data_IF_102549894375
#
_entry.id   IF_102549894375
#
_cell.length_a   1.000
_cell.length_b   1.000
_cell.length_c   1.000
_cell.angle_alpha   90.00
_cell.angle_beta   90.00
_cell.angle_gamma   90.00
#
_symmetry.space_group_name_H-M   'P 1'
#
loop_
_entity.id
_entity.type
_entity.pdbx_description
1 polymer ?
#
# COMPACT_ATOMS: atom_id res chain seq x y z
N UNK A 1 49.91 -31.56 -71.19
CA UNK A 1 49.25 -31.39 -69.92
C UNK A 1 50.26 -31.22 -69.29
N UNK A 2 50.59 -29.49 -68.95
CA UNK A 2 51.67 -28.66 -68.52
C UNK A 2 52.04 -29.44 -67.00
N UNK A 3 53.46 -30.04 -67.14
CA UNK A 3 53.95 -30.41 -66.08
C UNK A 3 54.00 -29.61 -64.96
N UNK A 4 53.60 -29.89 -63.65
CA UNK A 4 53.66 -28.96 -62.83
C UNK A 4 55.52 -29.16 -61.78
N UNK A 5 55.37 -28.32 -61.98
CA UNK A 5 57.29 -27.99 -61.46
C UNK A 5 57.04 -28.52 -60.12
N UNK A 6 57.76 -29.19 -59.86
CA UNK A 6 57.75 -29.60 -58.28
C UNK A 6 57.90 -29.12 -57.07
N UNK A 7 58.76 -27.79 -57.50
CA UNK A 7 58.89 -26.72 -56.66
C UNK A 7 57.26 -25.73 -56.43
N UNK A 8 56.68 -25.77 -57.73
CA UNK A 8 54.93 -25.03 -57.83
C UNK A 8 54.35 -26.22 -56.67
N UNK A 9 54.29 -27.31 -56.81
CA UNK A 9 53.45 -28.13 -55.90
C UNK A 9 54.04 -27.81 -54.33
N UNK A 10 55.39 -27.84 -54.08
CA UNK A 10 55.85 -27.23 -52.95
C UNK A 10 55.62 -25.81 -51.99
N UNK A 11 55.41 -24.94 -53.73
CA UNK A 11 54.89 -23.83 -52.75
C UNK A 11 53.51 -23.21 -52.72
N UNK A 12 53.15 -24.25 -53.22
CA UNK A 12 50.99 -24.17 -53.53
C UNK A 12 51.18 -25.29 -51.98
N UNK A 13 51.71 -26.39 -50.91
CA UNK A 13 51.68 -27.14 -50.03
C UNK A 13 51.93 -26.24 -48.88
N UNK A 14 52.87 -25.19 -49.19
CA UNK A 14 53.03 -24.08 -47.80
C UNK A 14 52.05 -23.08 -48.00
N UNK A 15 51.76 -22.77 -49.02
CA UNK A 15 50.67 -21.46 -49.28
C UNK A 15 49.24 -21.94 -48.53
N UNK A 16 48.64 -22.70 -48.81
CA UNK A 16 47.34 -23.58 -48.13
C UNK A 16 47.69 -23.04 -46.72
N UNK A 17 48.45 -23.34 -45.76
CA UNK A 17 48.88 -23.97 -44.41
C UNK A 17 49.11 -21.68 -43.97
N UNK A 18 49.86 -21.68 -44.91
CA UNK A 18 49.91 -19.93 -44.56
C UNK A 18 48.48 -19.02 -44.94
N UNK A 19 47.94 -19.56 -46.03
CA UNK A 19 46.36 -18.62 -46.20
C UNK A 19 45.42 -18.88 -44.97
N UNK A 20 45.47 -20.26 -44.17
CA UNK A 20 44.33 -20.80 -43.28
C UNK A 20 45.20 -20.18 -41.71
N UNK A 21 46.27 -19.69 -41.80
CA UNK A 21 47.04 -19.63 -40.82
C UNK A 21 46.55 -18.10 -40.58
N UNK A 22 46.54 -16.84 -41.69
CA UNK A 22 45.93 -15.95 -42.19
C UNK A 22 45.01 -15.40 -42.01
N UNK A 23 43.74 -16.38 -42.30
CA UNK A 23 42.22 -16.19 -42.46
C UNK A 23 42.29 -16.38 -40.82
N UNK A 24 42.74 -17.40 -40.09
CA UNK A 24 42.44 -17.76 -38.38
C UNK A 24 42.85 -16.95 -37.82
N UNK A 25 43.75 -15.59 -37.57
CA UNK A 25 44.26 -14.86 -37.34
C UNK A 25 43.44 -13.48 -37.91
N UNK A 26 42.95 -13.73 -38.99
CA UNK A 26 41.97 -12.28 -39.27
C UNK A 26 41.11 -12.19 -38.39
N UNK A 27 40.26 -14.00 -38.47
CA UNK A 27 39.08 -14.12 -37.84
C UNK A 27 38.95 -14.01 -36.59
N UNK A 28 40.04 -14.44 -35.88
CA UNK A 28 40.20 -13.99 -34.02
C UNK A 28 41.12 -12.80 -33.61
N UNK A 29 41.22 -11.87 -34.70
CA UNK A 29 41.92 -10.14 -34.65
C UNK A 29 40.72 -9.30 -35.05
N UNK A 30 40.10 -8.43 -33.96
CA UNK A 30 39.05 -7.67 -34.70
C UNK A 30 39.93 -6.89 -35.47
N UNK A 31 40.62 -6.62 -36.76
CA UNK A 31 41.27 -5.06 -36.95
C UNK A 31 40.73 -4.22 -37.12
N UNK A 32 38.94 -3.65 -37.83
CA UNK A 32 38.45 -2.72 -37.88
C UNK A 32 38.16 -1.93 -36.67
N UNK A 33 38.06 -3.08 -35.39
CA UNK A 33 37.95 -2.18 -33.85
C UNK A 33 39.16 -1.80 -33.75
N UNK A 34 40.17 -2.60 -33.70
CA UNK A 34 41.81 -2.28 -33.33
C UNK A 34 42.01 -0.44 -34.16
N UNK A 35 41.77 -0.61 -35.14
CA UNK A 35 41.85 0.20 -35.69
C UNK A 35 40.86 1.50 -35.48
N UNK A 36 39.73 1.38 -35.42
CA UNK A 36 38.57 2.66 -34.59
C UNK A 36 39.20 2.65 -32.91
N UNK A 37 39.37 1.99 -32.52
CA UNK A 37 40.08 2.13 -31.14
C UNK A 37 41.63 3.03 -31.14
N UNK A 38 42.24 2.88 -31.97
CA UNK A 38 43.54 3.49 -32.09
C UNK A 38 43.41 5.36 -32.62
N UNK A 39 42.41 5.19 -33.80
CA UNK A 39 42.41 6.38 -34.35
C UNK A 39 41.38 7.34 -33.40
N UNK A 40 40.60 6.66 -32.70
CA UNK A 40 39.76 7.92 -31.34
C UNK A 40 40.94 8.07 -30.18
N UNK A 41 42.14 7.97 -30.11
CA UNK A 41 42.86 7.77 -29.19
C UNK A 41 42.76 6.92 -27.64
N UNK A 42 41.39 5.71 -28.10
CA UNK A 42 41.71 4.55 -26.84
C UNK A 42 42.47 3.56 -26.90
N UNK A 43 43.74 3.68 -26.52
CA UNK A 43 44.47 2.49 -27.15
C UNK A 43 43.73 1.41 -26.89
N UNK A 44 43.64 -0.04 -27.26
CA UNK A 44 43.96 -1.05 -26.61
C UNK A 44 44.75 -2.07 -27.56
N UNK A 45 45.73 -3.11 -27.15
CA UNK A 45 46.36 -3.89 -27.32
C UNK A 45 46.02 -5.03 -27.88
N UNK A 46 46.60 -5.26 -29.24
CA UNK A 46 46.06 -6.84 -30.16
C UNK A 46 46.15 -8.04 -29.25
N UNK A 47 46.72 -8.03 -28.09
CA UNK A 47 46.65 -9.55 -27.45
C UNK A 47 45.50 -9.12 -26.28
N UNK A 48 45.10 -7.60 -25.68
CA UNK A 48 43.65 -7.70 -24.84
C UNK A 48 42.90 -7.93 -25.84
N UNK A 49 42.88 -7.81 -27.13
CA UNK A 49 41.31 -8.32 -27.82
C UNK A 49 40.92 -9.59 -28.03
N UNK A 50 42.20 -10.18 -28.34
CA UNK A 50 42.12 -11.64 -28.15
C UNK A 50 41.99 -12.46 -27.37
N UNK A 51 42.13 -11.82 -25.98
CA UNK A 51 42.43 -12.03 -24.54
C UNK A 51 40.80 -11.89 -24.36
N UNK A 52 39.84 -11.21 -24.87
CA UNK A 52 38.31 -10.52 -24.60
C UNK A 52 37.76 -11.92 -24.76
N UNK A 53 38.20 -12.24 -26.04
CA UNK A 53 37.38 -13.72 -26.95
C UNK A 53 37.78 -14.46 -26.20
N UNK A 54 38.74 -14.65 -25.99
CA UNK A 54 39.12 -16.18 -24.62
C UNK A 54 38.25 -15.98 -23.41
N UNK A 55 38.66 -14.87 -23.19
CA UNK A 55 37.23 -14.92 -21.79
C UNK A 55 35.83 -14.78 -21.77
N UNK A 56 35.85 -15.33 -23.26
CA UNK A 56 33.95 -14.84 -23.62
C UNK A 56 33.47 -13.52 -23.78
N UNK A 57 34.29 -12.38 -23.06
CA UNK A 57 33.69 -10.82 -23.53
C UNK A 57 33.66 -10.43 -25.02
N UNK A 58 32.51 -9.53 -25.38
CA UNK A 58 32.15 -9.63 -27.03
C UNK A 58 33.62 -7.94 -26.68
N UNK A 59 34.88 -8.18 -27.70
CA UNK A 59 35.55 -6.89 -27.88
C UNK A 59 34.48 -5.77 -28.72
N UNK A 60 33.91 -6.37 -29.03
CA UNK A 60 32.94 -4.64 -29.93
C UNK A 60 32.10 -3.84 -28.79
N UNK A 61 31.65 -4.59 -27.86
CA UNK A 61 31.03 -3.82 -27.34
C UNK A 61 32.01 -2.92 -25.68
N UNK A 62 33.07 -3.71 -25.14
CA UNK A 62 34.16 -2.72 -24.78
C UNK A 62 35.02 -1.96 -25.00
N UNK A 63 35.37 -1.65 -26.38
CA UNK A 63 35.83 -1.40 -27.48
C UNK A 63 35.12 0.04 -27.32
N UNK A 64 34.16 -0.11 -28.28
CA UNK A 64 32.86 0.97 -28.77
C UNK A 64 32.86 2.00 -27.14
N UNK A 65 32.75 1.35 -26.17
CA UNK A 65 32.20 1.97 -24.82
C UNK A 65 33.69 2.49 -24.78
N UNK A 66 34.85 2.24 -24.24
CA UNK A 66 35.71 2.48 -24.22
C UNK A 66 35.90 3.90 -25.18
N UNK A 67 35.65 4.03 -26.56
CA UNK A 67 36.11 4.89 -27.27
C UNK A 67 35.12 6.05 -27.34
N UNK A 68 34.19 5.98 -26.40
CA UNK A 68 33.23 6.83 -26.13
C UNK A 68 33.33 7.72 -24.81
N UNK A 69 33.83 6.59 -24.01
CA UNK A 69 34.53 7.63 -22.75
C UNK A 69 35.73 8.27 -22.92
N UNK A 70 36.30 7.73 -23.49
CA UNK A 70 37.85 8.40 -23.88
C UNK A 70 37.01 9.63 -24.88
N UNK A 71 36.55 10.11 -26.00
CA UNK A 71 35.86 10.87 -26.37
C UNK A 71 35.03 12.09 -25.58
N UNK A 72 34.86 11.37 -24.45
CA UNK A 72 33.63 12.01 -23.69
C UNK A 72 35.08 13.23 -22.65
N UNK A 73 36.06 12.69 -22.60
CA UNK A 73 37.06 13.40 -21.11
C UNK A 73 37.70 12.35 -20.29
N UNK A 74 36.55 11.33 -20.15
CA UNK A 74 36.57 10.21 -19.13
C UNK A 74 38.10 9.50 -19.02
N UNK A 75 39.13 9.97 -19.23
CA UNK A 75 40.33 8.83 -18.98
C UNK A 75 41.05 8.08 -17.97
N UNK A 76 40.04 7.55 -16.98
CA UNK A 76 39.75 6.83 -15.60
C UNK A 76 39.20 5.86 -16.04
N UNK A 77 38.60 5.78 -17.61
CA UNK A 77 37.70 4.57 -17.96
C UNK A 77 38.71 3.24 -18.29
N UNK A 78 39.24 2.64 -17.30
CA UNK A 78 40.37 1.47 -17.74
C UNK A 78 39.36 0.28 -18.24
N UNK A 79 40.30 -0.42 -19.15
CA UNK A 79 39.48 -1.42 -20.43
C UNK A 79 39.54 -2.67 -19.16
N UNK A 80 40.01 -2.99 -19.00
CA UNK A 80 39.86 -4.04 -17.53
C UNK A 80 38.86 -3.97 -16.29
N UNK A 81 38.15 -2.68 -16.35
CA UNK A 81 36.93 -2.57 -15.56
C UNK A 81 35.97 -2.51 -16.08
N UNK A 82 35.92 -2.21 -17.60
CA UNK A 82 34.82 -2.03 -17.92
C UNK A 82 34.70 -3.85 -18.62
N UNK A 83 35.43 -4.52 -18.87
CA UNK A 83 35.56 -5.84 -19.07
C UNK A 83 35.22 -6.88 -17.62
N UNK A 84 35.57 -6.74 -16.42
CA UNK A 84 35.75 -7.16 -14.90
C UNK A 84 33.66 -6.88 -14.58
N UNK A 85 33.53 -5.77 -15.09
CA UNK A 85 32.07 -5.17 -14.85
C UNK A 85 30.80 -5.75 -15.76
N UNK A 86 31.30 -6.48 -16.92
CA UNK A 86 30.60 -7.30 -17.95
C UNK A 86 30.77 -8.62 -17.67
N UNK A 87 31.46 -9.02 -16.92
CA UNK A 87 31.97 -9.91 -16.06
C UNK A 87 31.17 -10.81 -15.35
N UNK A 88 31.15 -9.21 -14.61
CA UNK A 88 29.78 -9.30 -13.30
C UNK A 88 28.75 -9.32 -13.73
N UNK A 89 28.24 -9.04 -14.80
CA UNK A 89 26.56 -9.66 -15.46
C UNK A 89 26.28 -8.16 -15.57
N UNK A 90 27.11 -6.69 -15.88
CA UNK A 90 26.89 -5.40 -15.91
C UNK A 90 26.37 -5.12 -17.16
N UNK A 91 25.63 -4.29 -17.23
CA UNK A 91 25.72 -3.22 -18.31
C UNK A 91 26.79 -2.28 -18.85
N UNK A 92 27.91 -2.83 -19.51
CA UNK A 92 28.80 -1.40 -19.83
C UNK A 92 28.36 -0.32 -20.44
N UNK A 93 27.70 -0.29 -21.91
CA UNK A 93 27.17 0.68 -22.27
C UNK A 93 26.45 1.68 -21.50
N UNK A 94 25.40 1.30 -20.80
CA UNK A 94 24.71 1.86 -19.76
C UNK A 94 25.31 2.55 -18.79
N UNK A 95 26.27 2.22 -18.38
CA UNK A 95 27.46 2.60 -17.35
C UNK A 95 28.25 3.45 -17.77
N UNK A 96 28.90 4.06 -18.58
CA UNK A 96 29.75 4.67 -19.67
C UNK A 96 28.94 5.83 -20.43
N UNK A 97 27.48 5.92 -20.78
CA UNK A 97 26.27 6.80 -20.77
C UNK A 97 26.17 7.16 -19.55
N UNK A 98 26.52 7.14 -18.82
CA UNK A 98 25.86 7.61 -17.59
C UNK A 98 26.84 8.27 -17.01
N UNK A 99 27.85 8.01 -17.44
CA UNK A 99 29.32 8.76 -16.63
C UNK A 99 29.60 9.90 -17.39
N UNK A 100 29.12 9.64 -19.31
CA UNK A 100 29.09 11.06 -19.71
C UNK A 100 28.20 11.95 -19.50
N UNK A 101 27.25 11.19 -18.92
CA UNK A 101 25.82 12.33 -18.94
C UNK A 101 26.51 12.64 -17.44
N UNK A 102 26.94 12.40 -15.96
CA UNK A 102 27.25 12.88 -15.22
C UNK A 102 28.60 13.62 -15.38
N UNK A 103 29.79 13.71 -15.91
CA UNK A 103 30.90 14.59 -16.55
C UNK A 103 29.77 15.96 -17.05
N UNK A 104 29.04 15.75 -17.91
CA UNK A 104 28.56 17.20 -18.82
C UNK A 104 27.80 17.53 -17.96
N UNK A 105 27.06 16.96 -16.57
CA UNK A 105 25.98 17.89 -15.73
C UNK A 105 27.03 17.96 -14.43
N UNK A 106 28.16 18.30 -14.87
CA UNK A 106 29.39 18.29 -13.50
C UNK A 106 29.40 17.73 -12.39
N UNK A 107 28.75 16.29 -12.29
CA UNK A 107 28.56 15.32 -10.97
C UNK A 107 30.00 14.33 -10.95
N UNK A 108 30.37 14.80 -9.74
CA UNK A 108 31.71 13.36 -9.75
C UNK A 108 30.82 11.96 -9.33
N UNK A 109 31.00 11.43 -10.65
CA UNK A 109 30.96 9.73 -10.57
C UNK A 109 31.97 8.98 -10.58
N UNK A 110 32.71 8.43 -9.68
CA UNK A 110 33.59 7.31 -10.05
C UNK A 110 32.82 6.29 -11.02
N UNK A 111 33.82 5.38 -11.95
CA UNK A 111 33.52 4.06 -12.40
C UNK A 111 32.74 3.41 -11.46
N UNK A 112 33.69 3.18 -10.62
CA UNK A 112 33.26 2.50 -9.21
C UNK A 112 31.90 2.04 -8.70
N UNK A 113 31.21 3.06 -8.42
CA UNK A 113 30.16 3.43 -7.56
C UNK A 113 29.16 3.62 -9.14
N UNK A 114 29.29 3.36 -10.50
CA UNK A 114 28.48 3.45 -11.54
C UNK A 114 28.17 1.97 -11.54
N UNK A 115 29.28 1.29 -11.62
CA UNK A 115 29.42 -0.05 -11.95
C UNK A 115 28.34 -0.74 -10.21
N UNK A 116 28.93 -0.53 -8.89
CA UNK A 116 27.42 -0.75 -8.06
C UNK A 116 26.49 -0.44 -8.44
N UNK A 117 26.08 1.07 -8.72
CA UNK A 117 24.23 0.88 -9.18
C UNK A 117 23.95 0.07 -10.02
N UNK A 118 24.56 -0.05 -11.44
CA UNK A 118 24.19 -1.18 -12.24
C UNK A 118 24.17 -2.81 -11.67
N UNK A 119 24.84 -3.13 -10.94
CA UNK A 119 25.27 -4.66 -10.15
C UNK A 119 23.71 -4.35 -9.18
N UNK A 120 23.46 -3.06 -8.72
CA UNK A 120 22.33 -3.39 -7.50
C UNK A 120 21.07 -3.05 -8.11
N UNK A 121 21.08 -3.59 -9.60
CA UNK A 121 19.88 -3.99 -10.88
C UNK A 121 18.68 -2.17 -10.33
N UNK A 122 19.44 -1.54 -10.47
CA UNK A 122 19.31 0.43 -10.48
C UNK A 122 19.24 0.66 -12.31
N UNK A 123 18.73 1.58 -12.87
CA UNK A 123 19.36 2.33 -13.85
C UNK A 123 20.29 3.30 -13.50
N UNK A 124 21.57 3.18 -13.96
CA UNK A 124 22.09 3.99 -13.45
C UNK A 124 21.90 5.54 -14.18
N UNK A 125 21.82 5.32 -15.89
CA UNK A 125 21.60 6.41 -16.83
C UNK A 125 20.32 7.13 -16.39
N UNK A 126 19.27 6.71 -15.97
CA UNK A 126 18.14 7.23 -15.49
C UNK A 126 18.09 8.49 -14.17
N UNK A 127 19.13 7.44 -13.17
CA UNK A 127 19.50 8.08 -11.76
C UNK A 127 20.65 9.44 -12.09
N UNK A 128 21.15 9.50 -13.14
CA UNK A 128 22.10 10.39 -13.39
C UNK A 128 20.83 11.86 -14.06
N UNK A 129 20.34 11.19 -14.86
CA UNK A 129 19.18 12.45 -15.55
C UNK A 129 18.35 13.29 -14.23
N UNK A 130 17.58 12.12 -13.66
CA UNK A 130 16.91 12.63 -12.49
C UNK A 130 18.00 13.64 -11.53
N UNK A 131 19.28 13.10 -11.37
CA UNK A 131 20.28 14.58 -10.39
C UNK A 131 19.84 15.68 -11.35
N UNK A 132 20.23 15.72 -12.46
CA UNK A 132 19.76 17.01 -13.34
C UNK A 132 18.55 17.42 -13.56
N UNK A 133 17.92 16.65 -13.93
CA UNK A 133 16.25 16.98 -13.94
C UNK A 133 15.38 16.45 -13.45
N UNK A 134 15.02 17.34 -12.50
CA UNK A 134 14.01 16.61 -11.40
C UNK A 134 12.81 15.98 -11.66
N UNK A 135 12.25 14.64 -11.48
CA UNK A 135 10.93 14.27 -11.74
C UNK A 135 9.36 14.63 -10.66
N UNK A 136 8.86 15.00 -11.09
CA UNK A 136 7.72 14.95 -10.38
C UNK A 136 6.59 13.78 -10.05
N UNK A 137 6.21 13.15 -9.07
CA UNK A 137 5.95 12.00 -9.06
C UNK A 137 4.59 12.26 -8.30
N UNK A 138 3.14 11.79 -8.72
CA UNK A 138 2.09 12.57 -8.09
C UNK A 138 1.77 11.12 -7.06
N UNK A 139 1.26 11.64 -5.75
CA UNK A 139 0.58 10.85 -4.84
C UNK A 139 -0.89 9.85 -5.08
N UNK A 140 -1.36 9.21 -4.45
CA UNK A 140 -2.35 8.65 -4.62
C UNK A 140 -3.19 9.58 -4.16
N UNK A 141 -4.65 9.55 -4.37
CA UNK A 141 -5.83 10.35 -3.63
C UNK A 141 -5.72 9.60 -1.63
N UNK A 142 -5.60 10.35 -0.96
CA UNK A 142 -4.85 10.23 0.35
C UNK A 142 -6.10 11.16 0.93
N UNK A 143 -7.09 10.25 1.65
CA UNK A 143 -8.42 10.39 2.67
C UNK A 143 -7.92 10.33 3.82
N UNK A 144 -8.37 11.69 4.41
CA UNK A 144 -7.94 12.02 6.64
C UNK A 144 -9.31 12.89 6.65
N UNK A 145 -9.07 12.63 7.95
CA UNK A 145 -10.73 13.20 8.70
C UNK A 145 -10.07 14.20 9.81
N UNK A 146 -10.85 15.60 9.84
CA UNK A 146 -10.25 16.80 10.70
C UNK A 146 -10.47 16.80 11.95
N UNK A 147 -10.43 17.39 13.06
CA UNK A 147 -11.06 17.60 13.94
C UNK A 147 -12.46 17.57 14.47
N UNK A 148 -12.91 17.99 13.24
CA UNK A 148 -14.14 17.93 12.88
C UNK A 148 -15.21 17.32 12.58
N UNK A 149 -14.32 16.64 12.29
CA UNK A 149 -15.53 15.02 11.71
C UNK A 149 -15.43 15.03 9.74
N UNK A 150 -15.12 15.86 9.34
CA UNK A 150 -15.06 16.31 7.53
C UNK A 150 -14.07 15.74 7.31
N UNK A 151 -14.39 14.66 5.82
CA UNK A 151 -12.97 14.34 5.04
C UNK A 151 -12.70 15.11 4.25
N UNK A 152 -11.08 14.98 4.13
CA UNK A 152 -11.00 15.98 3.36
C UNK A 152 -10.05 14.47 2.28
N UNK A 153 -9.90 14.62 1.01
CA UNK A 153 -9.12 13.70 -0.09
C UNK A 153 -8.10 14.36 -0.73
N UNK A 154 -6.97 14.84 -0.52
CA UNK A 154 -5.76 15.53 -1.12
C UNK A 154 -4.95 14.43 -1.76
N UNK A 155 -4.35 15.28 -2.95
CA UNK A 155 -3.45 14.64 -4.01
C UNK A 155 -2.23 15.94 -3.66
N UNK A 156 -1.02 14.97 -4.02
CA UNK A 156 0.09 15.98 -3.44
C UNK A 156 1.13 15.61 -5.14
N UNK A 157 2.06 16.83 -5.56
CA UNK A 157 2.87 16.54 -6.17
C UNK A 157 3.93 16.99 -5.86
N UNK A 158 5.16 15.33 -5.83
CA UNK A 158 6.36 15.18 -5.07
C UNK A 158 7.55 15.66 -5.95
N UNK A 159 8.18 16.53 -6.16
CA UNK A 159 9.36 16.79 -7.05
C UNK A 159 10.64 16.36 -6.11
N UNK A 160 11.06 15.21 -7.07
CA UNK A 160 12.25 14.02 -6.30
C UNK A 160 13.62 14.37 -6.99
N UNK A 161 14.50 14.59 -6.61
CA UNK A 161 15.78 14.14 -7.23
C UNK A 161 16.56 13.45 -7.03
N UNK A 162 17.50 13.02 -7.66
CA UNK A 162 18.07 11.42 -7.31
C UNK A 162 19.20 11.66 -6.46
N UNK A 163 19.55 11.03 -5.17
CA UNK A 163 20.64 11.34 -4.48
C UNK A 163 21.61 10.28 -4.91
N UNK A 164 22.87 10.39 -5.71
CA UNK A 164 24.24 9.21 -6.53
C UNK A 164 24.58 8.88 -5.24
N UNK A 165 25.02 9.59 -4.48
CA UNK A 165 25.73 9.10 -2.94
C UNK A 165 24.85 7.97 -2.30
N UNK A 166 23.51 7.93 -1.92
CA UNK A 166 22.51 7.14 -1.75
C UNK A 166 21.93 6.26 -2.52
N UNK A 167 22.10 6.03 -3.41
CA UNK A 167 21.70 5.10 -4.28
C UNK A 167 21.25 3.67 -4.12
N UNK A 168 23.02 3.37 -3.55
CA UNK A 168 22.47 1.97 -3.45
C UNK A 168 22.29 1.52 -2.13
N UNK A 169 21.43 0.78 -1.29
CA UNK A 169 21.03 0.47 -0.28
C UNK A 169 20.01 1.39 -0.26
N UNK A 170 19.69 2.79 -0.25
CA UNK A 170 18.86 3.75 -0.06
C UNK A 170 17.73 3.07 -0.51
N UNK A 171 16.24 3.74 0.21
CA UNK A 171 14.66 3.51 0.14
C UNK A 171 14.18 3.85 -0.90
N UNK A 172 13.36 3.24 -1.97
CA UNK A 172 13.29 3.60 -3.79
C UNK A 172 12.28 5.24 -3.41
N UNK A 173 11.67 5.36 -4.74
CA UNK A 173 10.46 6.37 -4.81
C UNK A 173 9.09 5.83 -3.68
N UNK A 174 8.72 4.41 -3.93
CA UNK A 174 7.45 3.92 -3.50
C UNK A 174 7.53 4.54 -1.55
N UNK A 175 8.43 4.43 -1.32
CA UNK A 175 8.77 4.74 0.39
C UNK A 175 9.04 6.69 0.38
N UNK A 176 9.11 7.58 -0.49
CA UNK A 176 8.90 8.34 -0.18
C UNK A 176 7.41 8.76 -0.50
N UNK A 177 6.68 8.29 -1.55
CA UNK A 177 5.13 8.06 -1.63
C UNK A 177 4.40 8.21 -0.19
N UNK A 178 4.47 6.82 0.45
CA UNK A 178 4.42 6.48 1.21
C UNK A 178 4.78 7.90 2.78
N UNK A 179 5.39 7.55 2.97
CA UNK A 179 6.38 8.89 3.78
C UNK A 179 5.48 10.36 3.72
N UNK A 180 5.46 10.77 2.36
CA UNK A 180 4.57 11.89 2.35
C UNK A 180 3.13 11.55 2.68
N UNK A 181 2.71 10.36 2.04
CA UNK A 181 0.92 10.30 2.10
C UNK A 181 0.91 10.02 4.41
N UNK A 182 1.93 9.61 4.64
CA UNK A 182 1.74 9.63 6.45
C UNK A 182 1.74 10.72 6.82
N UNK A 183 2.20 11.79 6.21
CA UNK A 183 2.80 13.25 6.84
C UNK A 183 1.42 13.73 6.38
N UNK A 184 0.56 13.95 5.18
CA UNK A 184 -0.22 14.42 4.81
C UNK A 184 -1.85 14.23 5.81
N UNK A 185 -2.08 12.80 6.30
CA UNK A 185 -3.00 12.24 6.81
C UNK A 185 -2.44 12.70 8.56
N UNK A 186 -1.43 12.84 9.00
CA UNK A 186 -1.25 13.56 10.02
C UNK A 186 -1.23 14.78 10.37
N UNK A 187 -1.14 15.59 9.38
CA UNK A 187 -1.26 17.00 9.07
C UNK A 187 -2.85 17.43 9.16
N UNK A 188 -3.62 16.69 8.07
CA UNK A 188 -4.51 16.87 8.39
C UNK A 188 -5.64 16.54 9.28
N UNK A 189 -5.54 14.83 9.63
CA UNK A 189 -5.98 14.53 10.63
C UNK A 189 -5.59 15.67 12.29
N UNK A 190 -4.71 16.58 12.26
CA UNK A 190 -4.29 17.72 13.55
C UNK A 190 -4.69 18.68 13.20
N UNK A 191 -5.51 18.91 12.22
CA UNK A 191 -6.12 20.50 12.19
C UNK A 191 -7.27 20.18 12.73
N UNK A 192 -7.87 21.68 13.27
CA UNK A 192 -8.96 22.05 14.63
C UNK A 192 -10.54 21.71 13.30
N UNK A 193 -10.12 22.42 12.32
CA UNK A 193 -11.33 22.25 11.16
C UNK A 193 -10.97 21.86 9.67
N UNK A 194 -11.79 21.68 8.81
CA UNK A 194 -11.24 21.34 7.37
C UNK A 194 -11.41 22.46 6.68
N UNK A 195 -11.99 23.75 7.47
CA UNK A 195 -11.56 25.25 6.39
C UNK A 195 -10.47 25.15 6.55
N UNK A 196 -9.35 25.18 7.72
CA UNK A 196 -8.12 25.42 8.23
C UNK A 196 -6.99 25.17 6.91
N UNK A 197 -7.61 23.89 6.59
CA UNK A 197 -6.71 23.18 5.57
C UNK A 197 -7.11 23.25 3.89
N UNK A 198 -8.67 23.56 4.08
CA UNK A 198 -8.71 24.79 2.33
C UNK A 198 -8.10 26.42 2.10
N UNK A 199 -8.15 26.94 3.52
CA UNK A 199 -7.90 28.24 3.66
C UNK A 199 -6.39 28.45 3.16
N UNK A 200 -5.56 27.15 3.37
CA UNK A 200 -3.92 27.47 3.33
C UNK A 200 -3.93 25.60 3.30
N UNK A 201 -3.62 25.30 2.13
CA UNK A 201 -3.31 23.85 1.58
C UNK A 201 -1.65 23.90 2.18
N UNK A 202 -1.01 25.09 1.90
CA UNK A 202 0.81 24.90 1.89
C UNK A 202 1.22 24.73 3.09
N UNK A 203 0.30 25.09 4.26
CA UNK A 203 1.00 24.57 5.61
C UNK A 203 0.89 23.24 5.82
N UNK A 204 0.37 22.28 4.98
CA UNK A 204 0.40 20.84 4.77
C UNK A 204 1.78 20.47 4.31
N UNK A 205 2.23 21.04 2.99
CA UNK A 205 3.54 20.87 2.39
C UNK A 205 5.09 21.35 3.77
N UNK A 206 4.81 22.31 4.17
CA UNK A 206 5.68 22.61 4.99
C UNK A 206 5.99 21.70 5.61
N UNK A 207 4.80 21.47 6.98
CA UNK A 207 4.78 20.77 7.94
C UNK A 207 5.36 19.38 7.38
N UNK A 208 5.20 18.86 6.35
CA UNK A 208 5.65 17.39 5.73
C UNK A 208 7.28 17.53 5.50
N UNK A 209 7.53 19.10 5.02
CA UNK A 209 8.89 18.83 4.33
C UNK A 209 9.90 18.56 6.19
N UNK A 210 9.42 19.89 6.64
CA UNK A 210 10.03 19.65 8.38
C UNK A 210 10.38 18.96 8.98
N UNK A 211 9.86 17.64 8.68
CA UNK A 211 10.03 15.78 9.36
C UNK A 211 11.20 15.85 8.16
N UNK A 212 11.88 15.69 7.23
CA UNK A 212 13.29 15.03 6.82
C UNK A 212 12.81 14.19 6.09
N UNK A 213 11.74 13.68 5.14
CA UNK A 213 11.29 12.33 4.90
C UNK A 213 12.04 12.12 3.84
N UNK A 214 13.48 12.29 3.41
CA UNK A 214 14.38 12.14 2.32
C UNK A 214 15.24 11.48 3.45
N UNK A 215 15.26 11.40 4.68
CA UNK A 215 16.41 10.89 5.60
C UNK A 215 16.46 9.39 5.15
N UNK A 216 17.94 8.90 4.68
CA UNK A 216 17.70 6.82 4.62
C UNK A 216 17.12 6.35 2.74
N UNK A 217 16.96 7.76 1.88
CA UNK A 217 15.78 7.66 0.73
C UNK A 217 17.22 7.80 -0.46
N UNK A 218 17.03 6.96 -1.54
CA UNK A 218 17.80 7.32 -2.66
C UNK A 218 17.35 8.75 -2.91
N UNK A 219 16.70 9.18 -3.04
CA UNK A 219 16.09 10.65 -3.75
C UNK A 219 15.92 11.63 -2.75
N UNK A 220 16.19 12.95 -2.84
CA UNK A 220 16.32 14.33 -2.01
C UNK A 220 15.15 14.65 -2.51
N UNK A 221 13.78 15.28 -1.63
CA UNK A 221 12.47 15.68 -2.07
C UNK A 221 12.88 17.67 -2.23
N UNK A 222 12.90 18.54 -3.26
CA UNK A 222 13.38 19.60 -3.66
C UNK A 222 11.83 20.35 -3.49
N UNK A 223 10.77 20.10 -3.72
CA UNK A 223 8.92 20.29 -3.33
C UNK A 223 8.08 19.28 -2.70
N UNK A 224 6.81 19.69 -2.04
CA UNK A 224 6.01 19.22 -1.78
C UNK A 224 5.02 19.77 -2.24
N UNK A 225 4.11 19.76 -3.36
CA UNK A 225 3.07 21.03 -3.89
C UNK A 225 2.36 20.18 -3.69
N UNK A 226 0.65 20.39 -2.97
CA UNK A 226 -0.40 20.25 -2.85
C UNK A 226 -1.10 20.36 -4.08
N UNK A 227 -1.95 19.19 -5.02
CA UNK A 227 -2.19 19.47 -6.16
C UNK A 227 -3.71 19.86 -6.13
N UNK A 228 -4.35 19.13 -5.43
CA UNK A 228 -5.88 19.02 -5.27
C UNK A 228 -6.40 18.69 -3.50
N UNK A 229 -7.48 19.55 -3.23
CA UNK A 229 -7.89 19.00 -2.07
C UNK A 229 -8.93 19.14 -2.05
N UNK A 230 -10.30 17.95 -2.31
CA UNK A 230 -11.81 17.99 -2.26
C UNK A 230 -12.20 17.44 -0.89
N UNK A 231 -13.32 18.12 -0.58
CA UNK A 231 -14.12 17.66 1.30
C UNK A 231 -14.85 16.67 0.22
N UNK A 232 -14.62 15.80 1.67
CA UNK A 232 -15.68 14.57 1.89
C UNK A 232 -16.75 14.17 2.42
N UNK A 233 -17.12 13.09 2.98
CA UNK A 233 -17.88 12.70 3.87
C UNK A 233 -17.82 13.40 5.20
N UNK A 234 -19.38 13.58 5.95
CA UNK A 234 -18.89 14.36 6.99
C UNK A 234 -19.32 12.50 8.15
N UNK A 235 -18.14 11.66 7.88
CA UNK A 235 -17.71 11.22 9.17
C UNK A 235 -17.88 11.31 10.50
N UNK A 236 -17.48 12.25 11.19
CA UNK A 236 -18.28 12.73 12.38
C UNK A 236 -19.44 12.77 12.55
N UNK A 237 -20.91 13.20 11.98
CA UNK A 237 -22.22 12.76 11.78
C UNK A 237 -22.83 11.72 11.36
N UNK A 238 -21.52 10.36 10.75
CA UNK A 238 -22.14 9.32 10.14
C UNK A 238 -21.91 8.54 11.55
N UNK A 239 -21.07 8.66 12.28
CA UNK A 239 -20.49 7.75 13.42
C UNK A 239 -21.66 8.36 14.53
N UNK A 240 -21.90 9.89 14.44
CA UNK A 240 -22.91 10.48 15.18
C UNK A 240 -24.16 9.53 15.26
N UNK A 241 -24.65 9.30 14.11
CA UNK A 241 -25.94 8.25 13.89
C UNK A 241 -25.64 7.07 14.10
N UNK A 242 -24.69 6.48 13.40
CA UNK A 242 -24.49 5.03 13.76
C UNK A 242 -24.45 4.68 15.57
N UNK A 243 -23.91 5.65 16.51
CA UNK A 243 -23.85 5.04 17.79
C UNK A 243 -25.29 5.67 18.28
N UNK A 244 -26.00 6.39 17.69
CA UNK A 244 -27.53 6.59 18.39
C UNK A 244 -28.23 5.46 17.50
N UNK A 245 -28.53 4.95 16.67
CA UNK A 245 -28.51 4.05 16.05
C UNK A 245 -28.42 2.74 17.02
N UNK A 246 -27.58 2.35 17.08
CA UNK A 246 -26.67 1.14 18.79
C UNK A 246 -27.65 1.68 20.15
N UNK A 247 -27.71 2.88 20.25
CA UNK A 247 -28.38 3.48 21.22
C UNK A 247 -29.51 2.91 21.25
N UNK A 248 -30.42 3.38 20.25
CA UNK A 248 -31.61 3.09 20.32
C UNK A 248 -31.92 1.72 19.90
N UNK A 249 -31.50 0.56 19.81
CA UNK A 249 -31.38 -0.43 19.86
C UNK A 249 -30.79 -1.19 21.23
N UNK A 250 -30.24 -0.97 21.95
CA UNK A 250 -29.94 -0.99 23.26
C UNK A 250 -31.11 -0.97 24.28
N UNK A 251 -31.67 0.17 24.33
CA UNK A 251 -32.44 1.09 24.74
C UNK A 251 -34.19 0.20 24.24
N UNK A 252 -34.28 -0.30 22.98
CA UNK A 252 -35.03 -1.18 22.47
C UNK A 252 -35.47 -2.56 23.20
N UNK A 253 -33.90 -3.47 23.43
CA UNK A 253 -33.47 -4.26 23.75
C UNK A 253 -34.36 -4.74 25.18
N UNK A 254 -33.94 -3.44 25.96
CA UNK A 254 -34.03 -3.26 27.81
C UNK A 254 -35.88 -3.41 27.80
N UNK A 255 -36.20 -2.45 26.90
CA UNK A 255 -37.45 -2.44 27.01
C UNK A 255 -38.15 -3.88 27.11
N UNK A 256 -37.64 -4.25 26.04
CA UNK A 256 -38.74 -5.92 25.48
C UNK A 256 -38.20 -6.84 26.83
N UNK A 257 -36.84 -6.57 27.07
CA UNK A 257 -36.39 -7.42 28.48
C UNK A 257 -37.41 -7.32 29.70
N UNK A 258 -37.56 -5.99 30.29
CA UNK A 258 -38.46 -5.43 30.70
C UNK A 258 -40.11 -5.97 30.99
N UNK A 259 -39.98 -5.96 29.90
CA UNK A 259 -41.83 -6.50 29.18
C UNK A 259 -42.10 -8.11 29.05
N UNK A 260 -41.10 -8.71 29.34
CA UNK A 260 -40.45 -10.03 29.56
C UNK A 260 -40.75 -10.56 30.46
N UNK A 261 -39.77 -9.61 31.79
CA UNK A 261 -39.73 -10.00 33.08
C UNK A 261 -41.18 -9.77 34.11
N UNK A 262 -42.16 -8.87 33.07
CA UNK A 262 -43.11 -8.09 34.03
C UNK A 262 -44.17 -9.14 33.06
N UNK A 263 -44.27 -10.02 32.11
CA UNK A 263 -45.34 -10.83 32.02
C UNK A 263 -44.52 -11.92 32.52
N UNK A 264 -43.54 -12.65 32.77
CA UNK A 264 -42.95 -13.55 33.53
C UNK A 264 -43.76 -13.48 34.86
N UNK A 265 -43.48 -12.40 35.98
CA UNK A 265 -43.69 -12.15 37.00
C UNK A 265 -45.43 -11.91 37.21
N UNK A 266 -46.03 -11.57 36.29
CA UNK A 266 -47.42 -11.82 35.79
C UNK A 266 -47.50 -13.08 36.20
N UNK A 267 -47.08 -14.33 35.63
CA UNK A 267 -47.71 -15.27 34.97
C UNK A 267 -47.13 -16.14 36.72
N UNK A 268 -45.68 -15.74 36.99
CA UNK A 268 -45.87 -16.24 38.16
C UNK A 268 -46.66 -16.03 39.11
N UNK A 269 -46.51 -14.70 39.65
CA UNK A 269 -47.85 -14.10 40.44
C UNK A 269 -49.87 -14.69 40.43
N UNK A 270 -49.52 -14.93 38.95
CA UNK A 270 -50.87 -15.84 38.56
C UNK A 270 -51.08 -17.20 39.37
N UNK A 271 -49.73 -17.70 39.13
CA UNK A 271 -49.93 -19.20 39.34
C UNK A 271 -49.61 -18.89 40.46
N UNK A 272 -48.92 -18.48 41.39
CA UNK A 272 -49.19 -18.45 42.76
C UNK A 272 -50.64 -18.03 43.31
N UNK A 273 -51.73 -17.36 43.22
CA UNK A 273 -52.71 -17.08 43.52
C UNK A 273 -53.89 -18.32 42.77
N UNK A 274 -53.43 -19.33 42.11
CA UNK A 274 -54.01 -20.57 41.75
C UNK A 274 -53.48 -21.08 42.65
N UNK A 275 -52.50 -21.39 43.26
CA UNK A 275 -52.20 -22.27 44.25
C UNK A 275 -52.89 -22.30 45.54
N UNK A 276 -52.61 -21.16 45.59
CA UNK A 276 -53.46 -20.47 47.06
C UNK A 276 -55.16 -20.95 47.11
N UNK A 277 -55.48 -20.41 45.55
CA UNK A 277 -57.08 -20.69 45.72
C UNK A 277 -57.50 -22.24 45.56
N UNK A 278 -56.32 -23.38 45.59
CA UNK A 278 -56.24 -24.97 45.09
C UNK A 278 -56.45 -25.20 46.73
N UNK A 279 -55.61 -24.34 47.66
CA UNK A 279 -55.50 -25.06 48.84
C UNK A 279 -57.24 -25.10 49.56
N UNK A 280 -57.85 -24.00 49.03
CA UNK A 280 -59.37 -23.69 49.97
C UNK A 280 -60.09 -25.09 49.34
N UNK A 281 -60.34 -25.26 47.89
CA UNK A 281 -61.72 -26.71 48.11
C UNK A 281 -60.72 -28.00 48.46
N UNK A 282 -59.13 -28.12 48.56
CA UNK A 282 -58.60 -29.20 49.35
C UNK A 282 -58.58 -29.25 50.94
N UNK A 283 -58.59 -27.91 51.98
CA UNK A 283 -59.31 -27.54 53.04
C UNK A 283 -60.77 -27.96 53.40
N UNK A 284 -61.79 -27.55 52.29
CA UNK A 284 -62.87 -28.23 52.25
C UNK A 284 -63.37 -29.53 52.27
N UNK A 285 -62.94 -30.14 50.90
CA UNK A 285 -62.84 -31.34 51.65
C UNK A 285 -62.23 -32.35 52.78
N UNK A 286 -61.32 -31.67 52.83
CA UNK A 286 -60.78 -32.37 54.18
C UNK A 286 -61.75 -31.94 55.59
N UNK A 287 -62.89 -30.71 55.71
CA UNK A 287 -63.50 -30.83 56.23
C UNK A 287 -64.83 -31.34 56.38
N UNK A 288 -65.43 -31.61 55.32
CA UNK A 288 -65.99 -32.82 54.53
C UNK A 288 -66.16 -33.90 55.02
N UNK A 289 -64.35 -34.42 54.75
CA UNK A 289 -64.30 -35.94 55.57
C UNK A 289 -64.28 -36.32 57.12
N UNK A 290 -63.96 -34.79 57.71
CA UNK A 290 -63.67 -34.48 59.07
C UNK A 290 -65.11 -34.89 60.01
N UNK A 291 -66.45 -34.36 58.86
CA UNK A 291 -67.51 -34.49 59.16
C UNK A 291 -67.80 -32.86 59.83
N UNK A 292 -66.97 -31.46 59.89
CA UNK A 292 -67.24 -30.43 60.27
C UNK A 292 -67.92 -29.52 59.49
N UNK A 293 -68.53 -29.71 58.35
CA UNK A 293 -68.96 -29.39 56.99
C UNK A 293 -70.33 -29.96 56.39
N UNK A 294 -71.37 -30.20 56.42
CA UNK A 294 -72.60 -30.82 56.09
C UNK A 294 -73.29 -30.72 54.81
N UNK A 295 -73.23 -31.37 53.85
CA UNK A 295 -73.58 -31.29 52.41
C UNK A 295 -74.64 -29.88 52.01
N UNK A 296 -76.27 -29.84 53.25
CA UNK A 296 -76.67 -28.93 52.98
C UNK A 296 -76.23 -27.06 53.11
N UNK A 297 -75.05 -27.29 54.10
CA UNK A 297 -74.55 -25.96 54.30
C UNK A 297 -73.44 -25.33 52.86
N UNK A 298 -73.08 -26.38 52.14
CA UNK A 298 -71.96 -26.24 50.99
C UNK A 298 -73.76 -25.29 50.07
N UNK A 299 -74.43 -26.54 49.74
CA UNK A 299 -75.59 -25.81 48.97
C UNK A 299 -76.01 -24.11 49.32
N UNK A 300 -76.48 -24.19 50.65
CA UNK A 300 -76.39 -22.73 50.90
C UNK A 300 -75.54 -21.80 50.25
N UNK A 301 -74.10 -22.38 50.57
CA UNK A 301 -72.71 -20.97 50.16
C UNK A 301 -72.76 -21.03 48.78
N UNK A 302 -72.87 -21.86 48.25
CA UNK A 302 -73.02 -22.25 46.35
C UNK A 302 -74.16 -21.41 46.44
N UNK A 303 -75.51 -21.05 46.91
CA UNK A 303 -76.46 -20.26 46.01
C UNK A 303 -76.12 -19.01 46.61
N UNK A 304 -75.23 -18.63 47.91
CA UNK A 304 -75.18 -17.29 48.31
C UNK A 304 -74.30 -16.36 47.29
N UNK A 305 -72.95 -17.71 47.13
CA UNK A 305 -71.96 -17.10 46.59
C UNK A 305 -72.56 -16.59 44.59
N UNK A 306 -73.81 -17.49 44.06
CA UNK A 306 -74.30 -17.24 43.07
C UNK A 306 -75.00 -16.34 42.73
N UNK A 307 -76.13 -15.70 44.03
CA UNK A 307 -76.66 -14.46 44.65
C UNK A 307 -75.62 -13.32 43.94
N UNK A 308 -74.99 -13.47 45.48
CA UNK A 308 -73.50 -12.52 44.84
C UNK A 308 -72.80 -11.47 43.74
N UNK A 309 -72.41 -12.92 42.99
CA UNK A 309 -72.40 -12.86 41.17
C UNK A 309 -73.19 -12.51 40.76
N UNK A 310 -74.60 -13.05 40.59
CA UNK A 310 -76.22 -12.21 40.23
C UNK A 310 -75.81 -10.57 40.21
N UNK A 311 -75.46 -10.05 42.06
CA UNK A 311 -75.41 -8.79 41.62
C UNK A 311 -74.58 -8.06 41.74
N UNK A 312 -73.07 -8.52 41.65
CA UNK A 312 -71.73 -7.88 41.07
C UNK A 312 -72.15 -7.76 39.61
N UNK A 313 -72.28 -8.56 38.79
CA UNK A 313 -72.56 -8.62 37.46
C UNK A 313 -73.24 -7.53 37.10
N UNK A 314 -74.42 -7.50 37.72
CA UNK A 314 -75.59 -6.19 37.41
C UNK A 314 -75.17 -5.14 37.95
N UNK A 315 -74.21 -4.91 39.02
CA UNK A 315 -73.50 -3.63 39.15
C UNK A 315 -72.50 -3.40 38.59
N UNK A 316 -71.52 -4.06 37.47
CA UNK A 316 -70.62 -3.54 36.87
C UNK A 316 -71.00 -2.85 35.40
N UNK A 317 -72.39 -4.06 35.17
CA UNK A 317 -72.97 -3.64 33.96
C UNK A 317 -73.75 -1.91 33.97
N UNK A 318 -73.74 -1.20 35.35
CA UNK A 318 -74.35 -0.21 35.52
C UNK A 318 -73.21 0.70 35.30
N UNK A 319 -71.78 0.79 35.21
CA UNK A 319 -70.69 1.39 35.08
C UNK A 319 -70.56 2.00 33.93
N UNK A 320 -71.16 0.93 32.73
CA UNK A 320 -71.12 1.55 31.25
C UNK A 320 -71.88 2.60 30.78
N UNK A 321 -72.36 3.34 30.61
CA UNK A 321 -73.01 4.53 30.33
C UNK A 321 -72.15 5.21 29.67
N UNK A 322 -72.01 5.42 28.53
CA UNK A 322 -71.13 6.49 27.04
C UNK A 322 -71.44 7.72 27.84
N UNK A 323 -70.42 8.72 28.50
CA UNK A 323 -70.70 9.88 28.72
C UNK A 323 -70.56 10.45 27.31
N UNK A 324 -71.26 11.79 26.60
CA UNK A 324 -71.33 12.47 25.63
C UNK A 324 -70.21 13.02 25.61
N UNK A 325 -69.36 13.44 24.19
CA UNK A 325 -68.39 13.47 23.71
C UNK A 325 -68.98 15.14 23.54
N UNK A 326 -67.87 15.91 25.02
CA UNK A 326 -68.28 17.56 24.75
C UNK A 326 -67.86 18.04 23.67
N UNK A 327 -68.35 19.23 23.20
CA UNK A 327 -67.86 20.23 21.99
C UNK A 327 -66.75 21.07 22.79
#
# INVERSE_FOLDING_TARGET
MPELDPTAIGAIGLLIPAVVLMIVVLYLVPVPLWIAAWSSGAYVGLLTLVGMRLRRVPPSTIVTARISAVKAGLQGVSVNDLEAHYLAGGNVVRVVNALISADKANIEMPFKRAAAIDLAGRDVLEAVKMSVIPKVINTARIAAVAKDGIQLIAVSRVTVRTNIDRLVGGAGEETIIARVGEGMVSTIGSAATHKDVLENPDHISKNILSRGLDAGTAYEILSIDIADVDVGDNIGAKLQIDQANADKQIAQAKAEERRAMAVALEQEMRARVVEAEAEVPRAMAEAFRQGNLGIMDYYRMKNIQADSSMRESIADGSKNEPTPPGR
#
